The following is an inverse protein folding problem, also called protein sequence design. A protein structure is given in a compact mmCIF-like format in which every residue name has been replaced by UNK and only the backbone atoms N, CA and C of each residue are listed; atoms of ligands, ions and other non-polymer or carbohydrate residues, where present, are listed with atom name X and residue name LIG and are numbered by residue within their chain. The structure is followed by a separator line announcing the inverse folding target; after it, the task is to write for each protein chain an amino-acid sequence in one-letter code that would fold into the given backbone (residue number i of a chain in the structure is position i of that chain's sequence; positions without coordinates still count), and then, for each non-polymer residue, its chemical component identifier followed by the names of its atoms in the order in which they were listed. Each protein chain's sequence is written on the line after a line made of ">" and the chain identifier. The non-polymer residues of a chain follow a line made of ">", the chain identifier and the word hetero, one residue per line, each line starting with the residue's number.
data_IF_048504334285
#
_entry.id   IF_048504334285
#
_cell.length_a   1.000
_cell.length_b   1.000
_cell.length_c   1.000
_cell.angle_alpha   90.00
_cell.angle_beta   90.00
_cell.angle_gamma   90.00
#
_symmetry.space_group_name_H-M   'P 1'
#
loop_
_entity.id
_entity.type
_entity.pdbx_description
1 polymer ?
#
# COMPACT_ATOMS: atom_id res chain seq x y z
N UNK A 1 37.79 34.09 57.33
CA UNK A 1 36.63 33.50 57.70
C UNK A 1 37.15 32.67 56.80
N UNK A 2 36.54 31.21 57.91
CA UNK A 2 37.08 29.99 57.48
C UNK A 2 35.74 29.30 57.04
N UNK A 3 35.28 28.37 57.00
CA UNK A 3 34.57 27.87 55.07
C UNK A 3 33.86 26.50 55.41
N UNK A 4 33.13 25.95 54.31
CA UNK A 4 32.30 25.33 54.19
C UNK A 4 32.20 24.63 52.33
N UNK A 5 32.28 23.83 51.30
CA UNK A 5 32.90 23.08 51.04
C UNK A 5 31.43 22.06 51.94
N UNK A 6 30.68 21.73 51.02
CA UNK A 6 30.04 20.59 51.01
C UNK A 6 30.17 19.73 49.33
N UNK A 7 31.29 18.91 49.47
CA UNK A 7 30.81 17.21 49.67
C UNK A 7 29.64 16.71 48.97
N UNK A 8 30.03 15.52 47.91
CA UNK A 8 29.59 14.57 47.05
C UNK A 8 28.26 14.03 47.88
N UNK A 9 27.32 13.06 47.42
CA UNK A 9 26.51 11.76 48.49
C UNK A 9 26.03 11.27 46.97
N UNK A 10 26.29 10.37 46.30
CA UNK A 10 25.88 9.16 45.86
C UNK A 10 24.98 8.31 46.71
N UNK A 11 23.90 8.39 46.18
CA UNK A 11 22.71 7.06 47.07
C UNK A 11 22.09 6.71 45.97
N UNK A 12 22.44 5.37 45.49
CA UNK A 12 21.87 4.16 46.02
C UNK A 12 20.50 4.15 45.64
N UNK A 13 20.30 3.28 44.35
CA UNK A 13 18.63 2.82 44.07
C UNK A 13 18.44 1.50 45.36
N UNK A 14 16.75 1.95 46.17
CA UNK A 14 16.10 0.59 46.37
C UNK A 14 15.70 0.14 45.29
N UNK A 15 16.15 -1.39 45.31
CA UNK A 15 15.11 -2.49 44.78
C UNK A 15 13.88 -2.53 45.66
N UNK A 16 12.76 -2.05 45.19
CA UNK A 16 11.32 -2.50 45.21
C UNK A 16 10.81 -3.59 45.06
N UNK A 17 10.58 -4.64 46.14
CA UNK A 17 9.98 -5.99 45.59
C UNK A 17 8.87 -5.90 45.22
N UNK A 18 8.87 -6.66 44.51
CA UNK A 18 7.55 -7.62 43.81
C UNK A 18 6.41 -7.49 44.37
N UNK A 19 5.52 -7.17 44.62
CA UNK A 19 4.43 -7.71 45.43
C UNK A 19 3.17 -8.00 44.13
N UNK A 20 2.96 -9.51 43.84
CA UNK A 20 2.04 -9.92 42.72
C UNK A 20 0.36 -9.69 43.06
N UNK A 21 -0.09 -8.64 42.59
CA UNK A 21 -1.64 -8.28 42.64
C UNK A 21 -2.04 -9.43 41.53
N UNK A 22 -2.67 -10.00 41.93
CA UNK A 22 -3.44 -11.48 41.12
C UNK A 22 -4.83 -10.45 40.47
N UNK A 23 -4.73 -9.87 39.82
CA UNK A 23 -6.14 -9.43 38.75
C UNK A 23 -6.67 -10.80 38.27
N UNK A 24 -7.44 -11.46 39.00
CA UNK A 24 -8.74 -12.53 38.55
C UNK A 24 -9.27 -11.72 37.72
N UNK A 25 -8.50 -11.18 36.47
CA UNK A 25 -9.72 -10.81 35.13
C UNK A 25 -10.44 -12.63 34.86
N UNK A 26 -12.21 -12.31 34.85
CA UNK A 26 -12.76 -13.06 34.34
C UNK A 26 -12.90 -12.17 32.93
N UNK A 27 -11.75 -12.40 32.25
CA UNK A 27 -12.03 -12.35 30.98
C UNK A 27 -12.72 -13.08 30.06
N UNK A 28 -14.42 -12.93 29.85
CA UNK A 28 -15.57 -13.88 29.27
C UNK A 28 -14.67 -14.51 28.20
N UNK A 29 -14.31 -15.64 27.71
CA UNK A 29 -13.90 -16.54 26.72
C UNK A 29 -15.04 -15.95 25.33
N UNK A 30 -15.02 -15.05 24.88
CA UNK A 30 -15.60 -14.54 23.58
C UNK A 30 -15.74 -16.29 22.97
N UNK A 31 -16.98 -16.69 22.21
CA UNK A 31 -16.75 -17.98 21.52
C UNK A 31 -16.27 -17.75 20.31
N UNK A 32 -15.25 -19.21 20.78
CA UNK A 32 -14.07 -19.50 19.49
C UNK A 32 -14.80 -19.76 18.33
N UNK A 33 -15.11 -18.91 17.40
CA UNK A 33 -16.05 -18.48 16.13
C UNK A 33 -14.94 -19.42 15.40
N UNK A 34 -15.43 -20.28 15.31
CA UNK A 34 -14.33 -21.73 14.16
C UNK A 34 -13.97 -20.63 13.03
N UNK A 35 -12.91 -19.48 12.33
CA UNK A 35 -12.88 -19.04 11.45
C UNK A 35 -12.97 -20.17 10.34
N UNK A 36 -13.84 -20.27 9.33
CA UNK A 36 -13.73 -20.57 8.14
C UNK A 36 -11.97 -20.11 7.66
N UNK A 37 -11.43 -21.73 7.50
CA UNK A 37 -10.45 -21.52 6.70
C UNK A 37 -10.30 -20.51 5.14
N UNK A 38 -9.60 -19.79 5.80
CA UNK A 38 -9.16 -18.49 4.19
C UNK A 38 -8.83 -19.70 3.44
N UNK A 39 -9.55 -19.24 2.48
CA UNK A 39 -8.70 -20.19 1.30
C UNK A 39 -7.32 -19.56 0.31
N UNK A 40 -6.51 -20.29 0.21
CA UNK A 40 -4.97 -20.35 -0.11
C UNK A 40 -4.84 -19.90 -1.62
N UNK A 41 -4.53 -18.99 -2.39
CA UNK A 41 -3.94 -19.33 -3.84
C UNK A 41 -2.72 -19.97 -3.99
N UNK A 42 -2.51 -21.04 -4.05
CA UNK A 42 -0.81 -21.43 -4.41
C UNK A 42 -1.08 -21.58 -6.06
N UNK A 43 -0.03 -20.95 -6.76
CA UNK A 43 0.43 -20.54 -7.51
C UNK A 43 0.93 -22.31 -8.94
N UNK A 44 1.12 -22.81 -8.30
CA UNK A 44 1.92 -24.10 -8.83
C UNK A 44 1.20 -25.43 -9.68
N UNK A 45 -0.42 -25.38 -9.50
CA UNK A 45 -1.34 -26.07 -9.92
C UNK A 45 -2.59 -25.96 -10.65
N UNK A 46 -3.22 -26.46 -11.68
CA UNK A 46 -4.32 -26.63 -12.77
C UNK A 46 -6.00 -25.90 -11.32
N UNK A 47 -5.36 -26.08 -10.27
CA UNK A 47 -6.62 -25.78 -9.67
C UNK A 47 -6.28 -24.25 -8.83
N UNK A 48 -5.01 -23.46 -9.68
CA UNK A 48 -4.79 -22.65 -8.72
C UNK A 48 -5.63 -21.22 -9.02
N UNK A 49 -6.96 -20.91 -10.22
CA UNK A 49 -7.40 -19.74 -10.80
C UNK A 49 -8.77 -19.95 -9.64
N UNK A 50 -9.14 -21.08 -9.80
CA UNK A 50 -10.36 -21.21 -8.70
C UNK A 50 -10.20 -20.92 -7.12
N UNK A 51 -9.14 -21.10 -6.93
CA UNK A 51 -9.13 -20.62 -5.20
C UNK A 51 -8.04 -19.38 -4.82
N UNK A 52 -7.23 -18.52 -5.83
CA UNK A 52 -6.99 -17.51 -6.32
C UNK A 52 -8.60 -16.44 -6.26
N UNK A 53 -9.19 -16.70 -6.71
CA UNK A 53 -10.55 -16.09 -7.04
C UNK A 53 -11.76 -16.17 -5.42
N UNK A 54 -11.54 -17.14 -4.93
CA UNK A 54 -12.02 -17.85 -3.78
C UNK A 54 -11.45 -16.86 -2.38
N UNK A 55 -9.72 -16.41 -2.66
CA UNK A 55 -9.06 -16.03 -2.00
C UNK A 55 -9.02 -14.52 -2.03
N UNK A 56 -8.99 -13.85 -3.42
CA UNK A 56 -10.22 -12.77 -3.63
C UNK A 56 -11.57 -12.20 -3.02
N UNK A 57 -12.24 -13.22 -3.34
CA UNK A 57 -13.54 -12.51 -2.75
C UNK A 57 -13.42 -12.42 -1.15
N UNK A 58 -12.41 -13.56 -0.76
CA UNK A 58 -12.38 -13.49 0.79
C UNK A 58 -12.10 -12.19 1.67
N UNK A 59 -10.63 -11.94 0.68
CA UNK A 59 -10.18 -10.68 1.12
C UNK A 59 -10.97 -9.05 0.87
N UNK A 60 -11.45 -9.34 -0.30
CA UNK A 60 -12.76 -7.98 -0.77
C UNK A 60 -14.13 -8.24 0.69
N UNK A 61 -14.25 -9.17 1.08
CA UNK A 61 -15.34 -9.40 2.21
C UNK A 61 -14.63 -9.03 3.32
N UNK A 62 -13.68 -9.63 4.03
CA UNK A 62 -12.93 -9.61 4.84
C UNK A 62 -12.50 -8.33 5.25
N UNK A 63 -12.32 -7.21 4.61
CA UNK A 63 -11.31 -6.31 4.46
C UNK A 63 -12.52 -5.32 4.10
N UNK A 64 -13.67 -5.27 3.86
CA UNK A 64 -15.14 -4.71 3.35
C UNK A 64 -14.78 -3.43 2.67
N UNK A 65 -13.99 -4.57 1.77
CA UNK A 65 -13.56 -3.39 0.46
C UNK A 65 -14.55 -2.79 -0.43
N UNK A 66 -14.41 -1.70 -0.92
CA UNK A 66 -15.39 -1.03 -1.78
C UNK A 66 -14.65 -1.06 -3.48
N UNK A 67 -15.78 -1.66 -4.32
CA UNK A 67 -15.04 -1.46 -5.82
C UNK A 67 -15.19 -0.14 -6.29
N UNK A 68 -13.88 0.01 -7.12
CA UNK A 68 -13.70 1.37 -7.78
C UNK A 68 -14.46 1.24 -9.55
N UNK A 69 -14.05 2.33 -9.87
CA UNK A 69 -14.64 2.26 -11.44
C UNK A 69 -13.19 2.04 -12.25
N UNK A 70 -12.39 2.23 -11.30
CA UNK A 70 -11.35 0.93 -12.46
C UNK A 70 -11.06 -0.17 -12.02
N UNK A 71 -12.17 -0.85 -11.89
CA UNK A 71 -12.26 -2.54 -11.29
C UNK A 71 -11.57 -2.76 -10.33
N UNK A 72 -10.52 -2.03 -9.57
CA UNK A 72 -10.08 -1.93 -8.79
C UNK A 72 -10.69 -2.44 -7.30
N UNK A 73 -10.37 -2.94 -6.17
CA UNK A 73 -10.83 -2.50 -4.59
C UNK A 73 -10.36 -2.14 -3.61
N UNK A 74 -10.76 -0.98 -3.04
CA UNK A 74 -9.93 -0.38 -2.22
C UNK A 74 -10.32 -0.28 -0.52
N UNK A 75 -9.95 -0.19 0.57
CA UNK A 75 -10.47 0.15 2.19
C UNK A 75 -9.19 0.99 2.92
N UNK A 76 -10.28 1.94 3.06
CA UNK A 76 -9.41 2.90 3.88
C UNK A 76 -8.63 2.18 5.64
N UNK A 77 -7.48 2.44 5.43
CA UNK A 77 -7.02 1.86 7.11
C UNK A 77 -6.29 2.57 7.76
N UNK A 78 -6.10 3.95 7.64
CA UNK A 78 -5.54 5.23 8.26
C UNK A 78 -6.26 7.25 8.07
N UNK A 79 -6.17 7.52 8.63
CA UNK A 79 -6.23 9.29 8.04
C UNK A 79 -5.93 9.51 9.45
N UNK A 80 -4.67 10.34 9.20
CA UNK A 80 -4.50 11.18 10.38
C UNK A 80 -5.07 12.65 10.64
N UNK A 81 -5.54 12.57 12.25
CA UNK A 81 -6.34 13.06 13.22
C UNK A 81 -5.84 14.96 12.92
N UNK A 82 -4.15 14.98 12.77
CA UNK A 82 -3.55 16.05 12.79
C UNK A 82 -3.62 16.15 10.88
N UNK A 83 -4.06 17.59 10.90
CA UNK A 83 -4.36 18.51 9.25
C UNK A 83 -3.12 19.54 9.10
N UNK A 84 -3.19 18.92 7.79
CA UNK A 84 -1.94 20.48 7.19
C UNK A 84 -2.87 21.84 7.04
N UNK A 85 -2.04 22.54 6.85
CA UNK A 85 -3.18 24.53 6.89
C UNK A 85 -3.80 24.05 5.54
N UNK A 86 -4.42 23.37 4.92
CA UNK A 86 -5.50 23.31 4.06
C UNK A 86 -6.28 22.38 4.63
N UNK A 87 -6.03 22.28 5.75
CA UNK A 87 -7.39 21.23 6.25
C UNK A 87 -7.28 19.55 6.08
N UNK A 88 -6.46 19.35 5.32
CA UNK A 88 -6.67 17.88 5.27
C UNK A 88 -5.67 17.31 5.98
N UNK A 89 -6.20 15.80 6.06
CA UNK A 89 -5.24 15.02 6.90
C UNK A 89 -3.77 14.95 6.58
N UNK A 90 -2.59 14.93 7.39
CA UNK A 90 -1.04 15.04 6.92
C UNK A 90 -1.12 13.56 5.85
N UNK A 91 -1.33 12.82 6.39
CA UNK A 91 -1.34 11.58 5.90
C UNK A 91 -2.55 11.04 6.00
N UNK A 92 -2.85 9.43 4.95
CA UNK A 92 -3.66 8.48 4.68
C UNK A 92 -2.85 6.76 4.32
N UNK A 93 -3.96 5.68 4.81
CA UNK A 93 -2.80 4.96 4.08
C UNK A 93 -4.24 4.07 3.83
N UNK A 94 -4.34 3.60 2.80
CA UNK A 94 -5.82 2.73 1.96
C UNK A 94 -4.49 1.34 1.93
N UNK A 95 -5.81 0.76 1.58
CA UNK A 95 -5.20 -1.38 1.19
C UNK A 95 -6.17 -1.03 -0.67
N UNK A 96 -5.36 -1.45 -0.78
CA UNK A 96 -5.84 -1.86 -2.56
C UNK A 96 -6.01 -3.13 -3.12
N UNK A 97 -7.20 -3.67 -3.93
CA UNK A 97 -6.61 -4.83 -3.94
C UNK A 97 -7.09 -5.17 -5.82
N UNK A 98 -6.21 -5.41 -6.62
CA UNK A 98 -6.07 -5.73 -7.98
C UNK A 98 -6.02 -6.92 -8.44
N UNK A 99 -7.77 -7.15 -9.42
CA UNK A 99 -8.04 -8.36 -10.01
C UNK A 99 -6.67 -8.46 -11.21
N UNK A 100 -6.69 -10.24 -11.28
CA UNK A 100 -5.68 -10.42 -12.29
C UNK A 100 -6.20 -9.26 -13.53
N UNK A 101 -4.34 -9.53 -14.83
CA UNK A 101 -4.82 -9.00 -16.10
C UNK A 101 -4.65 -7.09 -15.89
N UNK A 102 -5.17 -6.80 -14.53
CA UNK A 102 -5.73 -5.25 -14.39
C UNK A 102 -4.30 -4.39 -14.64
N UNK A 103 -4.68 -3.57 -15.84
CA UNK A 103 -3.58 -2.50 -15.84
C UNK A 103 -4.80 -0.92 -15.67
N UNK A 104 -4.02 -0.11 -14.80
CA UNK A 104 -4.45 1.00 -14.54
C UNK A 104 -4.11 2.54 -15.56
N UNK A 105 -4.92 2.80 -16.17
CA UNK A 105 -4.08 4.16 -17.10
C UNK A 105 -3.20 5.20 -16.07
N UNK A 106 -2.32 5.91 -16.93
CA UNK A 106 -1.39 7.15 -16.21
C UNK A 106 -2.45 8.07 -15.24
N UNK A 107 -2.14 8.25 -13.53
CA UNK A 107 -2.49 9.54 -12.82
C UNK A 107 -1.67 10.15 -12.43
N UNK A 108 -1.94 10.67 -12.08
CA UNK A 108 -0.94 11.49 -11.08
C UNK A 108 -2.05 12.62 -9.58
N UNK A 109 -1.38 12.50 -8.72
CA UNK A 109 -2.38 13.25 -7.36
C UNK A 109 -1.53 15.00 -8.15
N UNK A 110 -2.71 15.54 -7.95
CA UNK A 110 -2.86 17.02 -8.29
C UNK A 110 -2.30 17.77 -6.94
N UNK A 111 -1.77 16.73 -6.14
CA UNK A 111 -1.25 17.56 -4.50
C UNK A 111 0.02 17.12 -4.98
N UNK A 112 1.20 17.62 -4.60
CA UNK A 112 2.78 17.03 -3.92
C UNK A 112 2.49 16.35 -2.95
N UNK A 113 1.98 15.40 -3.10
CA UNK A 113 1.89 13.86 -2.37
C UNK A 113 2.97 13.06 -2.91
N UNK A 114 4.13 12.47 -1.88
CA UNK A 114 4.63 11.08 -2.13
C UNK A 114 3.96 9.97 -2.08
N UNK A 115 4.04 9.00 -2.45
CA UNK A 115 3.30 7.54 -2.38
C UNK A 115 4.56 6.98 -1.92
N UNK A 116 4.01 6.00 -1.11
CA UNK A 116 4.56 4.69 -0.34
C UNK A 116 3.51 3.54 -0.40
N UNK A 117 4.80 2.29 -1.60
CA UNK A 117 3.54 1.44 -1.61
C UNK A 117 4.20 -0.25 -1.26
N UNK A 118 3.64 -0.87 -0.54
CA UNK A 118 3.79 -2.06 0.12
C UNK A 118 2.87 -3.21 -0.40
N UNK A 119 3.90 -4.39 -0.75
CA UNK A 119 3.08 -5.74 -1.63
C UNK A 119 2.79 -6.48 -0.21
N UNK A 120 1.31 -7.20 -0.31
CA UNK A 120 1.12 -8.09 1.08
C UNK A 120 0.79 -9.28 0.56
N UNK A 121 0.08 -9.60 -0.70
CA UNK A 121 0.01 -10.64 -1.34
C UNK A 121 -0.61 -10.90 -3.02
N UNK A 122 -0.53 -12.04 -3.03
CA UNK A 122 -0.85 -12.23 -4.70
C UNK A 122 1.00 -12.09 -5.50
N UNK A 123 0.21 -11.79 -7.33
CA UNK A 123 1.17 -11.45 -8.21
C UNK A 123 2.56 -10.64 -7.78
N UNK A 124 3.24 -10.09 -8.91
CA UNK A 124 3.87 -9.05 -8.39
C UNK A 124 3.33 -7.92 -9.18
N UNK A 125 3.21 -6.78 -9.05
CA UNK A 125 2.73 -5.27 -9.93
C UNK A 125 4.02 -4.47 -10.32
N UNK A 126 3.74 -4.26 -11.73
CA UNK A 126 4.96 -3.41 -12.55
C UNK A 126 4.39 -1.63 -11.94
N UNK A 127 4.78 -0.92 -11.37
CA UNK A 127 4.66 0.42 -11.49
C UNK A 127 5.92 1.13 -11.99
N UNK A 128 4.42 1.82 -13.41
CA UNK A 128 5.54 3.24 -14.35
C UNK A 128 5.02 4.23 -13.72
N UNK A 129 6.24 5.00 -13.76
CA UNK A 129 6.53 6.05 -13.42
C UNK A 129 6.89 7.13 -14.70
N UNK A 130 6.45 8.03 -14.78
CA UNK A 130 7.25 9.52 -15.46
C UNK A 130 7.36 10.40 -14.46
N UNK A 131 8.64 10.60 -14.15
CA UNK A 131 9.20 11.49 -12.96
C UNK A 131 9.34 12.90 -13.97
N UNK A 132 8.99 14.42 -12.65
CA UNK A 132 9.01 15.53 -13.09
C UNK A 132 10.01 15.82 -13.79
N UNK A 133 11.25 14.77 -13.94
CA UNK A 133 12.28 15.41 -14.18
C UNK A 133 12.46 14.68 -16.57
N UNK A 134 11.41 13.96 -16.75
CA UNK A 134 11.23 13.67 -18.29
C UNK A 134 11.72 12.27 -17.93
N UNK A 135 12.30 11.59 -16.89
CA UNK A 135 12.77 10.28 -16.35
C UNK A 135 11.54 9.23 -16.57
N UNK A 136 11.67 8.00 -17.23
CA UNK A 136 10.72 7.12 -17.16
C UNK A 136 11.53 5.90 -16.32
N UNK A 137 10.80 5.15 -15.38
CA UNK A 137 11.52 4.39 -14.79
C UNK A 137 10.49 3.10 -14.14
N UNK A 138 10.90 1.80 -14.64
CA UNK A 138 9.95 0.61 -14.10
C UNK A 138 10.19 -0.23 -12.58
N UNK A 139 9.54 0.35 -11.80
CA UNK A 139 9.60 -0.58 -10.54
C UNK A 139 9.06 -1.95 -10.70
N UNK A 140 8.83 -2.87 -9.86
CA UNK A 140 8.48 -3.88 -9.41
C UNK A 140 7.75 -4.58 -7.98
N UNK A 141 7.14 -4.35 -7.48
CA UNK A 141 6.27 -4.41 -6.24
C UNK A 141 5.88 -5.99 -6.27
N UNK A 142 6.56 -6.66 -5.02
CA UNK A 142 6.72 -7.87 -4.84
C UNK A 142 7.15 -8.67 -3.75
N UNK A 143 6.77 -9.92 -3.70
CA UNK A 143 7.53 -10.34 -2.53
C UNK A 143 8.84 -11.31 -3.73
N UNK A 144 10.46 -10.57 -3.49
CA UNK A 144 11.47 -10.27 -3.73
C UNK A 144 11.60 -12.29 -3.98
N UNK A 145 11.83 -13.05 -2.85
CA UNK A 145 11.80 -14.76 -2.80
C UNK A 145 10.96 -15.12 -4.00
N UNK A 146 9.45 -14.62 -4.96
CA UNK A 146 8.80 -15.08 -5.96
C UNK A 146 9.20 -14.95 -6.73
N UNK A 147 9.55 -13.50 -7.01
CA UNK A 147 9.40 -12.79 -7.72
C UNK A 147 10.51 -12.08 -7.76
N UNK A 148 11.43 -12.31 -8.83
CA UNK A 148 12.60 -11.86 -9.48
C UNK A 148 12.72 -10.68 -9.30
N UNK A 149 13.51 -9.83 -9.07
CA UNK A 149 13.78 -8.52 -9.30
C UNK A 149 12.64 -7.29 -8.45
N UNK A 150 11.82 -8.22 -7.98
CA UNK A 150 10.83 -7.18 -7.07
C UNK A 150 11.34 -6.74 -5.62
N UNK A 151 10.29 -6.16 -5.23
CA UNK A 151 10.56 -5.41 -3.85
C UNK A 151 9.26 -5.19 -3.09
N UNK A 152 9.57 -5.28 -1.92
CA UNK A 152 8.34 -5.60 -0.95
C UNK A 152 8.01 -4.15 -0.89
N UNK A 153 8.39 -2.92 -1.12
CA UNK A 153 7.99 -1.76 -0.74
C UNK A 153 8.62 -1.06 -1.78
N UNK A 154 8.11 0.46 -2.18
CA UNK A 154 8.36 1.48 -3.05
C UNK A 154 8.13 2.57 -2.54
N UNK A 155 8.77 3.53 -3.42
CA UNK A 155 8.64 4.88 -3.21
C UNK A 155 8.24 6.18 -4.28
N UNK A 156 7.73 6.72 -4.57
CA UNK A 156 7.41 7.40 -5.35
C UNK A 156 7.72 9.04 -4.91
N UNK A 157 8.24 10.10 -6.20
CA UNK A 157 8.50 10.76 -5.63
C UNK A 157 6.95 12.05 -5.75
N UNK A 158 6.79 13.16 -5.50
CA UNK A 158 5.48 13.67 -5.82
C UNK A 158 5.67 14.47 -6.66
N UNK A 159 4.03 14.37 -7.61
CA UNK A 159 3.89 14.93 -9.07
C UNK A 159 4.83 14.04 -10.27
N UNK A 160 4.92 12.68 -9.86
CA UNK A 160 4.97 11.89 -10.99
C UNK A 160 3.65 11.15 -11.20
N UNK A 161 3.42 10.81 -12.67
CA UNK A 161 2.53 10.53 -13.38
C UNK A 161 2.59 8.53 -13.09
N UNK A 162 1.54 8.09 -12.75
CA UNK A 162 1.94 6.70 -12.37
C UNK A 162 0.30 5.29 -12.83
N UNK A 163 1.41 4.33 -13.46
CA UNK A 163 0.13 3.43 -14.24
C UNK A 163 0.73 2.08 -13.28
N UNK A 164 0.25 1.65 -13.37
CA UNK A 164 -0.36 -0.29 -12.61
C UNK A 164 -0.20 -0.94 -13.78
N UNK A 165 0.30 -1.93 -13.25
CA UNK A 165 0.15 -3.57 -14.42
C UNK A 165 0.38 -4.35 -13.51
N UNK A 166 -0.70 -5.56 -12.98
CA UNK A 166 -0.54 -6.51 -12.56
C UNK A 166 -0.33 -7.92 -13.48
N UNK A 167 1.06 -8.58 -12.87
CA UNK A 167 2.37 -9.12 -13.65
C UNK A 167 1.52 -10.69 -13.75
N UNK A 168 0.30 -10.69 -13.98
CA UNK A 168 -0.72 -12.38 -13.81
C UNK A 168 -2.00 -12.03 -14.19
N UNK A 169 -2.42 -13.12 -15.08
CA UNK A 169 -3.77 -12.98 -15.41
C UNK A 169 -4.73 -14.16 -15.04
N UNK A 170 -4.13 -14.47 -13.88
CA UNK A 170 -4.67 -15.36 -12.30
C UNK A 170 -4.57 -15.10 -11.76
N UNK A 171 -3.58 -14.34 -11.32
CA UNK A 171 -3.50 -13.62 -9.60
C UNK A 171 -3.79 -12.39 -9.03
N UNK A 172 -4.45 -11.99 -8.12
CA UNK A 172 -4.60 -10.75 -8.17
C UNK A 172 -3.45 -10.45 -7.22
N UNK A 173 -3.65 -8.97 -7.07
CA UNK A 173 -2.24 -8.03 -6.17
C UNK A 173 -3.05 -7.27 -4.90
N UNK A 174 -2.47 -7.61 -3.94
CA UNK A 174 -2.95 -6.94 -2.44
C UNK A 174 -2.04 -6.45 -2.31
N UNK A 175 -1.67 -4.83 -2.30
CA UNK A 175 -1.05 -3.95 -1.57
C UNK A 175 -1.64 -2.54 -0.46
N UNK A 176 -0.44 -1.77 0.24
CA UNK A 176 -0.72 -0.42 0.86
C UNK A 176 -0.02 0.05 0.34
N UNK A 177 -0.96 1.34 0.25
CA UNK A 177 -0.50 2.80 -0.37
C UNK A 177 -0.65 4.02 0.67
N UNK A 178 0.65 4.48 1.04
CA UNK A 178 -0.06 5.86 2.46
C UNK A 178 0.91 7.06 1.60
N UNK A 179 0.02 8.18 1.93
CA UNK A 179 0.39 9.11 0.71
C UNK A 179 0.89 10.36 2.31
N UNK A 180 1.82 10.84 1.67
CA UNK A 180 2.68 12.22 2.58
C UNK A 180 2.68 13.68 1.51
N UNK A 181 1.86 14.43 2.02
CA UNK A 181 0.68 15.00 2.94
C UNK A 181 -0.59 14.14 1.70
N UNK A 182 -1.63 13.85 2.84
CA UNK A 182 -3.03 12.59 1.84
C UNK A 182 -3.16 12.98 0.84
N UNK A 183 -3.90 12.07 -0.05
CA UNK A 183 -4.86 12.84 -0.94
C UNK A 183 -5.84 12.03 -0.85
N UNK A 184 -7.13 13.29 -1.18
CA UNK A 184 -8.77 12.79 -1.64
C UNK A 184 -8.85 12.06 -2.84
N UNK A 185 -9.81 11.11 -3.09
CA UNK A 185 -10.29 10.60 -4.25
C UNK A 185 -10.43 11.89 -5.44
N UNK A 186 -10.59 12.85 -4.95
CA UNK A 186 -10.47 14.26 -5.75
C UNK A 186 -9.39 14.68 -6.48
N UNK A 187 -8.42 14.18 -5.54
CA UNK A 187 -7.26 15.13 -5.83
C UNK A 187 -6.07 14.50 -6.96
N UNK A 188 -6.66 13.75 -7.79
CA UNK A 188 -5.92 13.36 -9.00
C UNK A 188 -6.33 13.60 -10.06
N UNK A 189 -5.34 13.26 -11.12
CA UNK A 189 -5.65 14.01 -12.58
C UNK A 189 -5.28 12.54 -13.13
N UNK A 190 -6.29 11.85 -14.10
CA UNK A 190 -5.97 10.92 -15.09
C UNK A 190 -5.47 11.65 -16.77
N UNK A 191 -4.60 10.80 -16.96
CA UNK A 191 -3.92 11.64 -17.84
C UNK A 191 -5.02 11.13 -18.98
N UNK A 192 -5.01 12.15 -19.98
CA UNK A 192 -5.04 12.37 -21.31
C UNK A 192 -4.06 11.69 -21.70
N UNK A 193 -4.55 10.71 -22.88
CA UNK A 193 -2.96 10.25 -23.55
C UNK A 193 -2.04 11.03 -24.62
N UNK A 194 -2.89 12.02 -25.34
CA UNK A 194 -2.42 12.64 -26.68
C UNK A 194 -1.69 14.17 -25.61
N UNK A 195 -2.32 14.53 -24.99
CA UNK A 195 -1.62 15.37 -23.70
C UNK A 195 -0.05 15.08 -23.16
N UNK A 196 -0.31 13.60 -22.53
CA UNK A 196 0.67 13.12 -21.85
C UNK A 196 1.92 12.64 -22.85
N UNK A 197 1.67 12.02 -24.18
CA UNK A 197 2.48 11.87 -24.87
C UNK A 197 2.98 13.38 -25.56
N UNK A 198 2.48 14.56 -25.63
CA UNK A 198 2.92 15.44 -25.92
C UNK A 198 3.73 16.03 -24.48
N UNK A 199 4.02 16.06 -23.68
CA UNK A 199 4.56 16.28 -22.43
C UNK A 199 5.50 15.27 -22.58
N UNK A 200 5.79 13.85 -22.76
CA UNK A 200 6.49 12.84 -22.19
C UNK A 200 6.73 12.27 -24.10
N UNK A 201 7.58 13.23 -25.25
CA UNK A 201 6.95 12.30 -26.34
C UNK A 201 8.21 10.98 -26.53
N UNK A 202 9.43 11.13 -25.77
CA UNK A 202 10.03 9.75 -25.80
C UNK A 202 9.84 8.79 -25.27
N UNK A 203 8.63 8.94 -24.67
CA UNK A 203 7.93 7.64 -23.86
C UNK A 203 6.61 6.90 -24.05
N UNK A 204 6.10 7.75 -25.62
CA UNK A 204 4.97 7.64 -26.19
C UNK A 204 4.64 6.11 -25.97
N UNK A 205 5.44 4.88 -26.62
CA UNK A 205 4.69 3.33 -26.81
C UNK A 205 4.49 2.95 -25.27
N UNK A 206 5.19 2.69 -23.79
CA UNK A 206 4.57 2.97 -22.80
C UNK A 206 3.39 3.48 -22.45
N UNK A 207 3.45 4.86 -22.97
CA UNK A 207 2.40 5.63 -22.58
C UNK A 207 1.16 4.95 -23.08
N UNK A 208 1.04 4.68 -24.21
CA UNK A 208 -0.15 3.95 -24.97
C UNK A 208 -0.32 2.79 -25.16
N UNK A 209 0.61 1.63 -24.05
CA UNK A 209 0.58 0.54 -24.13
C UNK A 209 -0.33 0.72 -23.14
N UNK A 210 -0.71 1.49 -21.45
CA UNK A 210 -1.18 1.65 -20.71
C UNK A 210 -3.16 1.98 -20.97
N UNK A 211 -3.23 2.42 -22.12
CA UNK A 211 -4.43 2.53 -23.01
C UNK A 211 -5.24 1.67 -24.21
N UNK A 212 -4.46 0.83 -24.59
CA UNK A 212 -4.74 -0.44 -25.19
C UNK A 212 -5.59 -1.67 -24.58
N UNK A 213 -6.73 -1.97 -24.72
CA UNK A 213 -7.80 -2.85 -24.13
C UNK A 213 -7.66 -4.09 -24.82
N UNK A 214 -6.08 -4.25 -25.49
CA UNK A 214 -6.18 -6.04 -26.82
C UNK A 214 -4.63 -6.35 -25.67
N UNK A 215 -4.19 -5.83 -24.20
CA UNK A 215 -3.21 -6.75 -23.61
C UNK A 215 -4.00 -7.11 -22.17
N UNK A 216 -5.56 -7.30 -22.45
CA UNK A 216 -6.10 -7.70 -21.13
C UNK A 216 -6.85 -9.07 -21.48
N UNK A 217 -7.01 -9.82 -22.55
CA UNK A 217 -7.45 -11.12 -22.78
C UNK A 217 -6.32 -12.50 -23.30
#
# INVERSE_FOLDING_TARGET
>A
MEPRRTAAARALLPLLVLESLVLVSGAAVAPEVMAEEAPVCESATAHSHATCEAEFEYLVQRFNMTRTPANTYFAPVFSSSQLNADGQPVTNTIMELQPAGTRIPWLRTNVATQLFLWHHRGAALAIHALLPSGEYTREVLGDPLRHPGAQFQLAMPYMTWVSTEVLSDTEYVLMSGSAVPSFSRLDYDLANPVELVAEFPKHEAVIMAAYDKAASN
#
